data_IF_338253474013
#
_entry.id   IF_338253474013
#
_cell.length_a   1.000
_cell.length_b   1.000
_cell.length_c   1.000
_cell.angle_alpha   90.00
_cell.angle_beta   90.00
_cell.angle_gamma   90.00
#
_symmetry.space_group_name_H-M   'P 1'
#
loop_
_entity.id
_entity.type
_entity.pdbx_description
1 polymer ?
#
# COMPACT_ATOMS: atom_id res chain seq x y z
N UNK A 1 24.72 44.12 31.32
CA UNK A 1 23.08 44.09 31.47
C UNK A 1 23.03 42.33 30.56
N UNK A 2 22.03 41.70 31.53
CA UNK A 2 21.96 40.30 30.34
C UNK A 2 20.79 40.78 29.47
N UNK A 3 21.01 39.50 28.25
CA UNK A 3 20.84 39.65 27.18
C UNK A 3 19.71 38.30 26.62
N UNK A 4 18.66 38.59 26.01
CA UNK A 4 17.61 37.35 25.86
C UNK A 4 18.39 36.44 25.07
N UNK A 5 18.22 34.84 24.96
CA UNK A 5 18.62 33.86 23.58
C UNK A 5 17.71 33.16 24.22
N UNK A 6 17.73 31.98 23.12
CA UNK A 6 17.14 31.03 23.19
C UNK A 6 17.65 29.64 22.94
N UNK A 7 17.56 28.70 23.23
CA UNK A 7 18.45 27.23 23.02
C UNK A 7 17.47 26.24 22.58
N UNK A 8 18.33 25.88 21.54
CA UNK A 8 17.54 24.48 20.61
C UNK A 8 17.45 23.33 21.84
N UNK A 9 16.24 22.05 22.46
CA UNK A 9 16.19 21.22 22.69
C UNK A 9 16.74 19.86 22.65
N UNK A 10 17.08 19.99 21.10
CA UNK A 10 17.33 18.70 20.82
C UNK A 10 18.77 18.96 21.05
N UNK A 11 20.00 20.14 20.62
CA UNK A 11 20.99 20.02 20.20
C UNK A 11 21.80 20.57 21.52
N UNK A 12 21.87 21.71 22.22
CA UNK A 12 21.45 22.50 23.48
C UNK A 12 22.37 24.02 22.61
N UNK A 13 21.91 24.10 21.40
CA UNK A 13 22.85 25.63 20.68
C UNK A 13 22.13 26.54 21.28
N UNK A 14 22.71 27.60 21.67
CA UNK A 14 21.82 29.11 22.12
C UNK A 14 21.81 29.84 20.65
N UNK A 15 20.54 30.63 20.07
CA UNK A 15 20.66 31.32 19.26
C UNK A 15 19.88 32.52 19.73
N UNK A 16 20.05 33.85 18.76
CA UNK A 16 19.90 34.89 19.30
C UNK A 16 18.43 35.14 18.82
N UNK A 17 17.33 34.55 18.31
CA UNK A 17 15.93 34.75 17.72
C UNK A 17 15.33 32.97 18.08
N UNK A 18 13.97 33.19 18.26
CA UNK A 18 13.32 32.29 18.57
C UNK A 18 13.13 31.03 17.61
N UNK A 19 13.16 32.29 16.42
CA UNK A 19 12.58 31.17 14.69
C UNK A 19 13.90 30.17 14.85
N UNK A 20 14.79 30.70 14.91
CA UNK A 20 16.50 30.21 14.72
C UNK A 20 16.56 28.67 15.96
N UNK A 21 16.17 29.41 17.16
CA UNK A 21 15.72 27.83 17.62
C UNK A 21 14.69 27.10 17.58
N UNK A 22 13.84 27.53 16.73
CA UNK A 22 13.08 26.05 16.22
C UNK A 22 13.37 25.61 15.02
N UNK A 23 13.98 26.29 14.05
CA UNK A 23 14.17 25.91 13.03
C UNK A 23 15.89 24.57 13.48
N UNK A 24 16.44 25.36 13.99
CA UNK A 24 17.35 23.98 14.70
C UNK A 24 16.96 22.66 14.78
N UNK A 25 17.39 21.71 14.33
CA UNK A 25 17.05 20.29 14.37
C UNK A 25 15.50 20.23 14.26
N UNK A 26 14.96 21.04 13.84
CA UNK A 26 13.27 20.98 12.76
C UNK A 26 13.79 19.44 12.08
N UNK A 27 12.57 18.78 12.54
CA UNK A 27 13.03 17.47 11.61
C UNK A 27 12.15 17.68 9.74
N UNK A 28 12.90 16.69 8.84
CA UNK A 28 12.86 17.24 7.58
C UNK A 28 11.29 16.72 7.25
N UNK A 29 10.72 17.92 7.14
CA UNK A 29 9.24 17.34 6.21
C UNK A 29 9.64 16.83 4.96
N UNK A 30 9.30 15.41 5.12
CA UNK A 30 8.94 14.87 2.96
C UNK A 30 7.91 14.82 2.56
N UNK A 31 7.32 15.37 1.68
CA UNK A 31 5.86 15.04 1.14
C UNK A 31 6.29 13.12 0.34
N UNK A 32 4.77 12.65 1.00
CA UNK A 32 4.90 11.00 0.30
C UNK A 32 3.80 10.46 -0.02
N UNK A 33 3.58 9.42 -1.26
CA UNK A 33 2.59 9.26 -1.39
C UNK A 33 2.07 7.96 -0.88
N UNK A 34 0.43 8.24 -0.37
CA UNK A 34 -0.19 6.67 0.15
C UNK A 34 -0.98 5.90 -0.48
N UNK A 35 -0.77 4.69 -0.25
CA UNK A 35 -1.56 3.70 -1.04
C UNK A 35 -3.21 4.16 -0.36
N UNK A 36 -3.77 3.66 -1.27
CA UNK A 36 -5.81 4.44 -0.71
C UNK A 36 -6.15 3.42 -0.27
N UNK A 37 -5.51 1.61 -0.43
CA UNK A 37 -6.27 0.72 0.19
C UNK A 37 -5.36 -0.01 1.51
N UNK A 38 -4.27 0.50 1.64
CA UNK A 38 -3.80 -0.14 2.96
C UNK A 38 -3.02 0.82 3.82
N UNK A 39 -3.22 2.44 3.56
CA UNK A 39 -2.42 4.02 3.98
C UNK A 39 -0.82 3.38 3.92
N UNK A 40 -0.26 2.57 3.37
CA UNK A 40 1.45 2.45 3.50
C UNK A 40 1.90 3.72 3.01
N UNK A 41 2.71 3.93 3.17
CA UNK A 41 3.49 5.50 2.89
C UNK A 41 4.69 4.87 1.36
N UNK A 42 5.25 5.76 0.47
CA UNK A 42 5.89 5.96 -0.28
C UNK A 42 6.65 6.82 -0.94
N UNK A 43 7.40 6.65 -1.25
CA UNK A 43 8.40 8.27 -1.73
C UNK A 43 7.91 8.66 -3.26
N UNK A 44 7.51 7.83 -3.99
CA UNK A 44 7.07 8.42 -5.33
C UNK A 44 5.58 7.55 -5.30
N UNK A 45 4.80 8.58 -6.63
CA UNK A 45 3.28 8.05 -7.00
C UNK A 45 3.10 6.75 -7.34
N UNK A 46 4.23 6.29 -8.10
CA UNK A 46 4.03 5.30 -9.50
C UNK A 46 4.54 4.13 -7.97
N UNK A 47 5.19 4.20 -7.08
CA UNK A 47 4.80 2.98 -6.17
C UNK A 47 3.92 3.07 -5.48
N UNK A 48 3.16 3.85 -4.59
CA UNK A 48 2.02 4.40 -3.96
C UNK A 48 0.58 3.22 -4.95
N UNK A 49 0.80 3.73 -6.53
CA UNK A 49 -0.03 2.84 -6.97
C UNK A 49 0.02 1.83 -7.83
N UNK A 50 1.52 1.21 -7.65
CA UNK A 50 1.62 -0.26 -7.51
C UNK A 50 1.47 -1.19 -6.17
N UNK A 51 1.74 -0.25 -5.20
CA UNK A 51 1.81 -0.78 -3.68
C UNK A 51 0.74 -1.99 -3.50
N UNK A 52 -0.68 -2.09 -3.82
CA UNK A 52 -1.28 -2.64 -3.40
C UNK A 52 -2.56 -3.09 -5.15
N UNK A 53 -1.61 -3.01 -6.06
CA UNK A 53 -2.31 -3.52 -7.53
C UNK A 53 -2.41 -4.78 -6.98
N UNK A 54 -1.99 -5.60 -6.48
CA UNK A 54 -2.16 -6.87 -6.45
C UNK A 54 -2.59 -7.55 -5.55
N UNK A 55 -3.77 -6.40 -4.46
CA UNK A 55 -3.83 -6.33 -3.04
C UNK A 55 -5.35 -5.73 -2.97
N UNK A 56 -6.02 -5.61 -4.59
CA UNK A 56 -7.22 -4.92 -4.73
C UNK A 56 -8.26 -6.19 -4.05
N UNK A 57 -8.79 -5.40 -3.29
CA UNK A 57 -10.40 -6.66 -2.58
C UNK A 57 -11.28 -6.63 -3.91
N UNK A 58 -11.48 -8.06 -3.68
CA UNK A 58 -12.31 -8.17 -4.36
C UNK A 58 -13.74 -7.31 -3.65
N UNK A 59 -14.55 -6.77 -4.80
CA UNK A 59 -15.45 -5.76 -4.38
C UNK A 59 -16.45 -5.78 -3.06
N UNK A 60 -16.74 -5.71 -2.14
CA UNK A 60 -17.88 -5.76 -1.29
C UNK A 60 -18.08 -7.27 -0.54
N UNK A 61 -17.25 -7.28 0.56
CA UNK A 61 -17.95 -8.54 1.47
C UNK A 61 -17.98 -10.03 1.50
N UNK A 62 -17.91 -10.40 -0.18
CA UNK A 62 -17.93 -11.80 -0.68
C UNK A 62 -16.55 -12.00 -0.39
N UNK A 63 -16.01 -12.51 0.46
CA UNK A 63 -14.45 -13.64 0.60
C UNK A 63 -14.92 -14.66 -0.20
N UNK A 64 -14.44 -15.29 -1.55
CA UNK A 64 -14.08 -16.46 -1.79
C UNK A 64 -13.19 -17.41 -0.83
N UNK A 65 -14.19 -18.48 -0.74
CA UNK A 65 -13.57 -19.77 0.15
C UNK A 65 -12.83 -20.75 -0.87
N UNK A 66 -11.54 -20.87 -0.82
CA UNK A 66 -10.96 -21.71 -1.41
C UNK A 66 -11.34 -23.21 -1.09
N UNK A 67 -11.38 -23.91 -2.07
CA UNK A 67 -12.21 -25.23 -1.84
C UNK A 67 -10.98 -26.35 -1.33
N UNK A 68 -9.61 -25.76 -1.49
CA UNK A 68 -8.52 -26.77 -1.45
C UNK A 68 -7.91 -26.52 -0.06
N UNK A 69 -7.73 -25.15 0.41
CA UNK A 69 -7.45 -25.10 1.79
C UNK A 69 -8.39 -24.44 2.83
N UNK A 70 -9.86 -24.21 2.35
CA UNK A 70 -10.41 -23.68 3.10
C UNK A 70 -11.06 -22.39 3.75
N UNK A 71 -9.69 -21.51 3.24
CA UNK A 71 -9.76 -20.04 3.54
C UNK A 71 -10.71 -19.38 2.71
N UNK A 72 -10.98 -18.33 3.54
CA UNK A 72 -11.84 -16.71 2.60
C UNK A 72 -10.61 -16.20 2.28
N UNK A 73 -10.52 -15.84 0.92
CA UNK A 73 -10.23 -14.95 0.49
C UNK A 73 -10.65 -13.62 -0.02
N UNK A 74 -9.89 -12.20 0.14
CA UNK A 74 -10.66 -11.15 -0.04
C UNK A 74 -9.74 -10.80 -1.30
N UNK A 75 -8.68 -10.89 -1.67
CA UNK A 75 -8.34 -10.61 -2.55
C UNK A 75 -8.93 -11.07 -4.14
N UNK A 76 -8.73 -10.43 -5.02
CA UNK A 76 -8.92 -10.41 -6.95
C UNK A 76 -8.29 -11.31 -7.06
N UNK A 77 -6.72 -11.49 -6.90
CA UNK A 77 -6.03 -12.12 -7.71
C UNK A 77 -5.95 -13.56 -6.76
N UNK A 78 -6.33 -13.96 -5.49
CA UNK A 78 -7.42 -15.28 -4.84
C UNK A 78 -8.63 -15.53 -5.84
N UNK A 79 -9.31 -14.90 -5.87
CA UNK A 79 -10.70 -15.25 -5.95
C UNK A 79 -10.67 -15.74 -7.57
N UNK A 80 -10.06 -14.70 -8.71
CA UNK A 80 -9.59 -15.23 -9.89
C UNK A 80 -8.76 -16.37 -9.80
N UNK A 81 -7.64 -17.12 -9.15
CA UNK A 81 -7.12 -18.39 -8.97
C UNK A 81 -8.26 -19.68 -8.40
N UNK A 82 -8.89 -18.96 -7.76
CA UNK A 82 -10.11 -20.19 -7.35
C UNK A 82 -10.62 -20.41 -8.57
N UNK A 83 -11.37 -19.20 -9.02
CA UNK A 83 -12.28 -19.53 -10.43
C UNK A 83 -12.04 -20.43 -11.60
N UNK A 84 -10.07 -20.16 -12.22
CA UNK A 84 -9.68 -20.63 -13.20
C UNK A 84 -9.31 -22.11 -12.66
N UNK A 85 -8.72 -22.07 -11.07
CA UNK A 85 -7.55 -23.02 -11.00
C UNK A 85 -8.07 -24.34 -9.84
N UNK A 86 -9.45 -23.78 -9.48
CA UNK A 86 -9.97 -24.36 -7.78
C UNK A 86 -9.01 -24.35 -6.97
N UNK A 87 -7.83 -23.19 -6.75
CA UNK A 87 -6.99 -23.13 -5.76
C UNK A 87 -6.46 -21.62 -5.48
N UNK A 88 -6.30 -21.23 -4.30
CA UNK A 88 -5.49 -20.36 -4.61
C UNK A 88 -4.12 -20.42 -4.59
N UNK A 89 -3.17 -19.41 -5.18
CA UNK A 89 -1.87 -19.75 -4.68
C UNK A 89 -0.92 -19.59 -3.25
N UNK A 90 -1.78 -19.78 -2.08
CA UNK A 90 -1.27 -19.12 -0.94
C UNK A 90 -1.14 -20.66 -0.38
N UNK A 91 -1.91 -21.87 -1.50
CA UNK A 91 -2.24 -23.49 -0.41
C UNK A 91 -1.48 -24.01 -1.54
N UNK A 92 -1.63 -24.26 -3.06
CA UNK A 92 -0.74 -24.78 -4.38
C UNK A 92 -0.43 -23.10 -5.19
N UNK A 93 0.91 -22.71 -5.16
CA UNK A 93 1.12 -22.03 -6.19
C UNK A 93 1.76 -22.49 -7.66
N UNK A 94 1.47 -23.64 -7.96
CA UNK A 94 1.73 -24.23 -9.44
C UNK A 94 0.32 -24.41 -9.84
N UNK A 95 0.17 -23.42 -11.13
CA UNK A 95 -0.58 -23.09 -12.51
C UNK A 95 -0.22 -24.07 -13.75
N UNK A 96 -0.82 -24.32 -14.20
CA UNK A 96 -0.85 -24.80 -15.68
C UNK A 96 -0.35 -23.52 -16.84
N UNK A 97 -0.05 -23.88 -17.39
CA UNK A 97 1.00 -22.69 -18.89
C UNK A 97 -0.17 -21.80 -18.64
N UNK A 98 -1.31 -22.55 -19.58
CA UNK A 98 -2.59 -21.84 -19.93
C UNK A 98 -3.77 -21.00 -18.78
N UNK A 99 -3.26 -21.44 -17.19
CA UNK A 99 -4.50 -20.94 -16.90
C UNK A 99 -3.21 -19.65 -15.89
N UNK A 100 -2.07 -20.04 -16.37
CA UNK A 100 -1.70 -18.82 -15.65
C UNK A 100 -1.35 -17.10 -16.60
N UNK A 101 -1.49 -17.02 -17.67
CA UNK A 101 -2.15 -16.50 -18.74
C UNK A 101 -3.53 -15.85 -18.30
N UNK A 102 -4.43 -17.09 -18.19
CA UNK A 102 -5.64 -17.07 -17.97
C UNK A 102 -5.91 -15.97 -16.45
N UNK A 103 -5.82 -16.74 -15.55
CA UNK A 103 -5.49 -15.51 -13.99
C UNK A 103 -5.02 -14.51 -14.35
N UNK A 104 -3.70 -14.09 -15.04
CA UNK A 104 -3.13 -12.86 -15.68
C UNK A 104 -3.74 -11.62 -16.10
N UNK A 105 -4.81 -11.88 -17.29
CA UNK A 105 -5.83 -11.35 -17.84
C UNK A 105 -6.59 -11.20 -16.96
N UNK A 106 -7.33 -11.99 -16.19
CA UNK A 106 -8.52 -11.74 -15.52
C UNK A 106 -8.46 -10.62 -14.47
N UNK A 107 -6.94 -11.30 -13.68
CA UNK A 107 -6.81 -9.81 -12.68
C UNK A 107 -7.02 -8.39 -13.52
N UNK A 108 -6.26 -8.27 -14.61
CA UNK A 108 -6.25 -6.94 -15.01
C UNK A 108 -7.30 -6.58 -15.14
N UNK A 109 -8.14 -6.88 -15.94
CA UNK A 109 -9.40 -6.61 -15.91
C UNK A 109 -10.19 -6.35 -14.99
N UNK A 110 -10.59 -7.11 -13.87
CA UNK A 110 -10.80 -7.05 -12.72
C UNK A 110 -10.67 -6.05 -11.77
N UNK A 111 -9.28 -5.47 -12.22
CA UNK A 111 -8.33 -4.41 -11.33
C UNK A 111 -9.37 -3.14 -12.16
N UNK A 112 -9.05 -3.43 -13.15
CA UNK A 112 -8.92 -1.96 -13.73
C UNK A 112 -10.79 -1.63 -14.00
N UNK A 113 -11.67 -2.41 -13.98
CA UNK A 113 -12.99 -2.44 -13.38
C UNK A 113 -13.09 -1.78 -11.99
N UNK A 114 -12.46 -2.11 -11.23
CA UNK A 114 -12.84 -1.79 -9.79
C UNK A 114 -12.13 -0.39 -9.36
N UNK A 115 -10.79 0.20 -10.07
CA UNK A 115 -10.27 1.75 -10.50
C UNK A 115 -11.24 2.25 -10.75
N UNK A 116 -11.93 1.98 -11.95
CA UNK A 116 -13.13 2.97 -12.62
C UNK A 116 -14.45 3.12 -12.48
N UNK A 117 -14.13 2.16 -11.62
CA UNK A 117 -15.63 2.37 -10.56
C UNK A 117 -15.73 3.15 -8.97
N UNK A 118 -14.34 3.41 -8.79
CA UNK A 118 -13.82 4.30 -7.70
C UNK A 118 -12.99 5.81 -8.03
N UNK A 119 -13.36 5.79 -9.04
CA UNK A 119 -13.40 7.31 -9.44
C UNK A 119 -14.54 7.90 -9.43
#
# INVERSE_FOLDING_TARGET
MPKRAYECDACNEVHEHESSAEDCCRPQVNAVWLCDVCEGSHDDKEDAEKCCVGKVKARGFDTVRCPACFRDQELIQHAVEIEVAGHCSECNPHYTIEDTFKIADLVDQQVAENLDRSM
#
